data_IF_082878359882
#
_entry.id   IF_082878359882
#
_cell.length_a   1.000
_cell.length_b   1.000
_cell.length_c   1.000
_cell.angle_alpha   90.00
_cell.angle_beta   90.00
_cell.angle_gamma   90.00
#
_symmetry.space_group_name_H-M   'P 1'
#
loop_
_entity.id
_entity.type
_entity.pdbx_description
1 polymer ?
#
# COMPACT_ATOMS: atom_id res chain seq x y z
N UNK A 1 25.83 8.51 -1.29
CA UNK A 1 25.27 7.62 -2.21
C UNK A 1 24.12 7.47 -1.06
N UNK A 2 22.77 7.53 -0.22
CA UNK A 2 22.20 6.62 0.91
C UNK A 2 22.54 5.33 0.83
N UNK A 3 22.99 4.63 2.46
CA UNK A 3 22.72 3.39 2.30
C UNK A 3 21.26 3.12 2.19
N UNK A 4 21.02 2.43 1.09
CA UNK A 4 19.88 1.92 0.79
C UNK A 4 19.84 0.33 1.00
N UNK A 5 20.53 -0.17 1.65
CA UNK A 5 20.10 -1.28 2.37
C UNK A 5 18.94 -1.72 2.85
N UNK A 6 18.02 -2.34 1.85
CA UNK A 6 16.61 -2.75 2.90
C UNK A 6 16.73 -4.49 2.56
N UNK A 7 15.99 -5.08 3.94
CA UNK A 7 15.86 -6.46 3.96
C UNK A 7 14.29 -6.66 3.09
N UNK A 8 13.84 -5.94 2.48
CA UNK A 8 12.60 -6.42 1.74
C UNK A 8 11.90 -4.81 1.20
N UNK A 9 12.12 -4.96 -0.40
CA UNK A 9 11.25 -4.19 -0.61
C UNK A 9 9.83 -4.43 -1.61
N UNK A 10 8.82 -3.66 -1.07
CA UNK A 10 7.68 -4.22 -1.92
C UNK A 10 7.50 -3.00 -2.91
N UNK A 11 6.63 -3.26 -3.98
CA UNK A 11 6.53 -2.98 -5.38
C UNK A 11 4.96 -3.08 -5.46
N UNK A 12 4.69 -1.65 -5.49
CA UNK A 12 3.01 -1.63 -5.49
C UNK A 12 2.62 -0.86 -3.70
N UNK A 13 2.23 -0.39 -3.32
CA UNK A 13 1.60 0.60 -1.92
C UNK A 13 -0.15 -0.24 -2.11
N UNK A 14 -0.49 -0.73 -2.94
CA UNK A 14 -1.91 -1.59 -2.90
C UNK A 14 -2.17 -2.38 -1.38
N UNK A 15 -3.54 -3.13 -1.28
CA UNK A 15 -3.39 -3.68 0.01
C UNK A 15 -3.14 -4.58 0.37
N UNK A 16 -2.51 -5.58 -0.47
CA UNK A 16 -1.41 -6.77 -0.36
C UNK A 16 0.06 -5.79 -0.19
N UNK A 17 0.06 -4.97 -0.73
CA UNK A 17 1.54 -4.54 -0.87
C UNK A 17 2.09 -3.51 0.83
N UNK A 18 1.03 -2.39 1.09
CA UNK A 18 1.08 -2.16 2.16
C UNK A 18 0.88 -3.28 3.41
N UNK A 19 0.13 -3.88 3.57
CA UNK A 19 0.02 -4.60 4.60
C UNK A 19 1.20 -5.70 4.86
N UNK A 20 1.80 -6.11 3.32
CA UNK A 20 3.34 -6.92 3.40
C UNK A 20 4.51 -5.89 4.42
N UNK A 21 4.30 -4.95 3.67
CA UNK A 21 5.43 -3.83 4.42
C UNK A 21 4.87 -3.67 5.69
N UNK A 22 3.63 -3.26 5.92
CA UNK A 22 3.43 -3.01 7.39
C UNK A 22 4.11 -4.25 8.67
N UNK A 23 3.71 -5.77 7.94
CA UNK A 23 3.57 -7.01 8.41
C UNK A 23 5.64 -7.10 8.65
N UNK A 24 6.64 -6.77 7.45
CA UNK A 24 7.79 -6.70 7.90
C UNK A 24 8.49 -5.97 8.41
N UNK A 25 7.82 -4.66 8.40
CA UNK A 25 8.05 -3.44 9.79
C UNK A 25 8.21 -3.97 11.08
N UNK A 26 7.40 -4.94 11.21
CA UNK A 26 6.88 -5.13 12.47
C UNK A 26 7.92 -6.31 12.85
N UNK A 27 8.22 -7.19 11.76
CA UNK A 27 9.41 -8.16 12.48
C UNK A 27 10.84 -7.64 12.21
N UNK A 28 10.60 -6.44 12.47
CA UNK A 28 12.16 -5.65 12.48
C UNK A 28 12.72 -5.45 11.33
N UNK A 29 12.10 -5.78 9.75
CA UNK A 29 13.04 -5.70 8.96
C UNK A 29 12.96 -4.17 8.26
N UNK A 30 14.07 -3.60 7.97
CA UNK A 30 14.22 -2.36 7.27
C UNK A 30 13.63 -2.35 5.78
N UNK A 31 12.23 -1.95 5.65
CA UNK A 31 11.13 -2.22 4.25
C UNK A 31 11.16 -0.86 3.70
N UNK A 32 11.71 -1.00 1.91
CA UNK A 32 10.76 -0.06 1.92
C UNK A 32 9.61 -0.26 0.67
N UNK A 33 8.81 1.08 0.23
CA UNK A 33 7.61 0.66 -0.97
C UNK A 33 7.68 1.47 -1.24
N UNK A 34 7.48 0.74 -2.80
CA UNK A 34 7.77 1.87 -4.01
C UNK A 34 6.17 1.81 -4.64
N UNK A 35 5.73 3.25 -4.75
CA UNK A 35 4.35 3.59 -5.22
C UNK A 35 4.44 4.45 -6.26
N UNK A 36 4.33 4.47 -7.11
CA UNK A 36 4.01 5.48 -8.42
C UNK A 36 3.13 6.23 -8.19
N UNK A 37 1.93 5.88 -7.92
CA UNK A 37 0.81 7.11 -7.70
C UNK A 37 0.33 7.31 -6.22
N UNK A 38 -0.66 6.60 -5.58
CA UNK A 38 -1.49 6.90 -4.17
C UNK A 38 -1.11 5.32 -3.56
N UNK A 39 -0.56 5.47 -2.16
CA UNK A 39 -0.92 4.43 -1.11
C UNK A 39 -2.42 3.90 -1.22
N UNK A 40 -2.34 2.83 -0.86
CA UNK A 40 -3.64 1.88 -0.85
C UNK A 40 -4.50 1.55 -2.22
N UNK A 41 -3.07 1.81 -3.18
CA UNK A 41 -3.94 1.06 -4.48
C UNK A 41 -4.64 1.56 -5.31
N UNK A 42 -5.89 0.66 -5.87
CA UNK A 42 -6.52 0.32 -6.66
C UNK A 42 -7.97 0.20 -5.88
N UNK A 43 -7.81 -0.38 -4.68
CA UNK A 43 -8.92 -0.54 -3.56
C UNK A 43 -9.45 0.50 -3.02
N UNK A 44 -8.49 1.31 -2.56
CA UNK A 44 -8.85 2.51 -1.78
C UNK A 44 -8.83 3.69 -2.55
N UNK A 45 -8.68 3.86 -3.54
CA UNK A 45 -8.28 5.03 -4.55
C UNK A 45 -9.84 5.05 -5.32
N UNK A 46 -9.68 3.82 -6.30
CA UNK A 46 -10.37 3.49 -7.35
C UNK A 46 -11.40 2.50 -7.60
N UNK A 47 -11.27 1.97 -6.71
CA UNK A 47 -12.45 0.61 -6.62
C UNK A 47 -13.10 0.08 -5.26
N UNK A 48 -12.73 -0.58 -4.67
CA UNK A 48 -13.89 -1.23 -3.30
C UNK A 48 -14.01 0.40 -2.60
N UNK A 49 -13.67 1.00 -1.77
CA UNK A 49 -13.92 2.32 -1.33
C UNK A 49 -14.82 3.43 -1.80
N UNK A 50 -14.49 3.73 -2.97
CA UNK A 50 -15.10 4.75 -3.67
C UNK A 50 -16.68 4.08 -4.14
N UNK A 51 -16.49 3.22 -4.80
CA UNK A 51 -17.74 2.26 -5.14
C UNK A 51 -18.65 2.25 -4.48
N UNK A 52 -18.14 1.53 -3.31
CA UNK A 52 -19.37 1.36 -1.90
C UNK A 52 -19.67 2.66 -1.21
N UNK A 53 -19.03 3.48 -0.93
CA UNK A 53 -18.75 5.59 -0.78
C UNK A 53 -20.71 5.39 -2.25
N UNK A 54 -20.48 5.73 -3.28
CA UNK A 54 -20.89 5.93 -4.39
C UNK A 54 -22.63 5.09 -3.81
N UNK A 55 -22.41 4.05 -4.00
CA UNK A 55 -23.71 3.26 -3.42
C UNK A 55 -24.63 3.19 -2.42
N UNK A 56 -23.30 3.79 -1.29
CA UNK A 56 -24.33 4.39 -0.20
C UNK A 56 -24.80 5.42 -0.13
N UNK A 57 -24.45 6.62 -0.66
CA UNK A 57 -24.95 7.90 -1.38
C UNK A 57 -26.25 8.04 -2.29
N UNK A 58 -26.23 6.84 -3.23
CA UNK A 58 -27.36 6.96 -3.87
C UNK A 58 -28.88 6.58 -3.30
N UNK A 59 -28.57 6.08 -2.14
CA UNK A 59 -29.67 5.24 -1.37
C UNK A 59 -30.46 6.57 -0.16
#
# INVERSE_FOLDING_TARGET
MADTNFDLIVVGGGPGGYVAAIRAAQLKMKVCVVEREHLGGICLNWGCIPTKALLRSSK
#
